data_IF_141812704958
#
_entry.id   IF_141812704958
#
_cell.length_a   1.000
_cell.length_b   1.000
_cell.length_c   1.000
_cell.angle_alpha   90.00
_cell.angle_beta   90.00
_cell.angle_gamma   90.00
#
_symmetry.space_group_name_H-M   'P 1'
#
loop_
_entity.id
_entity.type
_entity.pdbx_description
1 polymer ?
#
# COMPACT_ATOMS: atom_id res chain seq x y z
N UNK A 1 -13.25 64.83 -35.16
CA UNK A 1 -13.58 63.71 -34.34
C UNK A 1 -12.83 63.07 -34.53
N UNK A 2 -12.40 62.30 -33.34
CA UNK A 2 -11.02 61.82 -32.70
C UNK A 2 -11.97 60.78 -31.87
N UNK A 3 -11.86 59.46 -32.68
CA UNK A 3 -12.20 57.92 -32.44
C UNK A 3 -11.61 57.18 -31.07
N UNK A 4 -11.96 57.09 -29.80
CA UNK A 4 -12.36 56.47 -28.92
C UNK A 4 -11.66 54.84 -29.05
N UNK A 5 -9.87 54.51 -29.20
CA UNK A 5 -10.40 53.33 -29.18
C UNK A 5 -10.10 52.25 -28.33
N UNK A 6 -11.40 51.06 -28.23
CA UNK A 6 -11.22 50.98 -27.27
C UNK A 6 -10.72 49.65 -26.61
N UNK A 7 -9.58 49.67 -25.54
CA UNK A 7 -8.87 48.89 -25.01
C UNK A 7 -9.73 47.47 -24.52
N UNK A 8 -9.07 46.76 -25.40
CA UNK A 8 -9.72 45.43 -24.92
C UNK A 8 -8.58 44.54 -24.21
N UNK A 9 -9.88 44.46 -22.14
CA UNK A 9 -8.72 43.99 -21.62
C UNK A 9 -8.43 42.32 -21.73
N UNK A 10 -6.88 41.83 -20.91
CA UNK A 10 -6.30 40.85 -21.24
C UNK A 10 -7.66 39.92 -20.14
N UNK A 11 -8.74 38.69 -20.69
CA UNK A 11 -9.20 38.12 -20.39
C UNK A 11 -7.95 36.71 -20.40
N UNK A 12 -7.64 36.75 -19.15
CA UNK A 12 -6.43 35.58 -19.13
C UNK A 12 -6.55 34.90 -17.44
N UNK A 13 -7.55 34.92 -16.56
CA UNK A 13 -7.40 33.88 -15.23
C UNK A 13 -6.72 32.88 -16.03
N UNK A 14 -5.77 31.93 -15.60
CA UNK A 14 -5.89 30.44 -16.04
C UNK A 14 -7.01 29.44 -15.40
N UNK A 15 -6.80 28.94 -16.62
CA UNK A 15 -8.31 28.13 -16.17
C UNK A 15 -7.98 27.10 -14.95
N UNK A 16 -8.86 27.20 -14.20
CA UNK A 16 -8.13 26.48 -13.05
C UNK A 16 -9.21 25.45 -13.16
N UNK A 17 -8.35 24.45 -13.22
CA UNK A 17 -8.75 22.75 -13.58
C UNK A 17 -9.70 22.24 -12.96
N UNK A 18 -10.62 22.22 -13.41
CA UNK A 18 -11.97 21.68 -12.82
C UNK A 18 -11.61 20.58 -11.72
N UNK A 19 -12.22 20.64 -10.93
CA UNK A 19 -11.93 19.83 -9.92
C UNK A 19 -12.84 18.40 -9.99
N UNK A 20 -12.00 17.32 -9.54
CA UNK A 20 -12.21 16.01 -10.37
C UNK A 20 -12.24 15.21 -9.16
N UNK A 21 -13.02 13.99 -9.18
CA UNK A 21 -12.66 13.07 -8.28
C UNK A 21 -10.80 12.68 -8.13
N UNK A 22 -10.06 12.23 -9.36
CA UNK A 22 -8.66 12.30 -9.36
C UNK A 22 -8.15 12.73 -8.57
N UNK A 23 -8.42 14.49 -8.82
CA UNK A 23 -7.99 15.58 -8.45
C UNK A 23 -7.83 15.23 -6.74
N UNK A 24 -9.09 14.98 -6.05
CA UNK A 24 -9.01 15.01 -4.72
C UNK A 24 -8.32 13.79 -4.20
N UNK A 25 -8.57 12.90 -4.85
CA UNK A 25 -7.95 11.53 -4.29
C UNK A 25 -6.10 11.91 -4.63
N UNK A 26 -5.49 12.35 -5.25
CA UNK A 26 -4.10 13.02 -5.41
C UNK A 26 -3.62 13.40 -4.52
N UNK A 27 -4.33 14.63 -4.29
CA UNK A 27 -4.32 15.56 -3.17
C UNK A 27 -3.94 14.84 -1.83
N UNK A 28 -4.96 14.01 -1.89
CA UNK A 28 -5.22 13.48 -0.47
C UNK A 28 -3.63 12.42 -0.08
N UNK A 29 -3.69 11.61 -1.07
CA UNK A 29 -2.35 11.13 -1.04
C UNK A 29 -1.08 11.51 -0.71
N UNK A 30 -0.96 13.03 -1.51
CA UNK A 30 0.26 13.80 -1.22
C UNK A 30 0.03 14.68 0.47
N UNK A 31 -1.03 14.78 0.75
CA UNK A 31 -0.98 15.32 2.03
C UNK A 31 -0.74 13.91 2.99
N UNK A 32 -1.29 12.50 2.64
CA UNK A 32 -1.05 11.37 3.49
C UNK A 32 0.80 10.96 3.58
N UNK A 33 1.12 11.17 2.46
CA UNK A 33 2.83 11.23 2.34
C UNK A 33 3.59 11.95 3.39
N UNK A 34 3.28 13.46 3.43
CA UNK A 34 3.64 14.53 3.63
C UNK A 34 3.46 14.66 5.28
N UNK A 35 2.51 14.00 5.75
CA UNK A 35 1.88 14.17 7.24
C UNK A 35 0.80 12.94 7.60
N UNK A 36 0.87 12.95 9.15
CA UNK A 36 0.55 11.84 10.50
C UNK A 36 -0.92 11.37 9.66
N UNK A 37 -1.23 9.74 9.00
CA UNK A 37 -2.53 9.94 9.03
C UNK A 37 -3.40 10.10 10.18
N UNK A 38 -3.22 10.54 11.49
CA UNK A 38 -3.68 10.79 12.26
C UNK A 38 -4.73 11.72 11.97
N UNK A 39 -4.03 12.97 11.65
CA UNK A 39 -4.24 14.23 11.51
C UNK A 39 -5.02 14.35 10.40
N UNK A 40 -5.14 13.27 9.13
CA UNK A 40 -5.60 13.50 8.03
C UNK A 40 -7.14 14.18 8.22
N UNK A 41 -7.41 15.10 6.98
CA UNK A 41 -9.24 15.16 7.22
C UNK A 41 -9.62 15.59 5.82
N UNK A 42 -10.31 15.67 5.48
CA UNK A 42 -11.03 16.29 4.15
C UNK A 42 -11.48 18.10 4.06
N UNK A 43 -11.46 18.58 5.50
CA UNK A 43 -10.95 19.83 5.48
C UNK A 43 -9.10 20.38 4.98
N UNK A 44 -8.38 19.35 5.16
CA UNK A 44 -7.03 19.66 4.92
C UNK A 44 -7.13 19.45 3.27
N UNK A 45 -7.49 18.23 3.00
CA UNK A 45 -7.76 18.06 1.11
C UNK A 45 -8.41 19.59 0.75
N UNK A 46 -9.69 20.24 0.66
CA UNK A 46 -9.94 20.98 0.24
C UNK A 46 -9.16 22.11 0.59
N UNK A 47 -8.76 22.53 1.29
CA UNK A 47 -8.13 23.90 1.66
C UNK A 47 -6.16 23.75 1.06
N UNK A 48 -5.89 22.87 0.54
CA UNK A 48 -4.89 22.10 -0.32
C UNK A 48 -5.33 22.16 -1.88
N UNK A 49 -6.57 22.03 -1.86
CA UNK A 49 -6.92 22.09 -3.27
C UNK A 49 -7.78 23.88 -3.44
N UNK A 50 -7.87 24.82 -2.58
CA UNK A 50 -8.24 26.21 -2.52
C UNK A 50 -9.67 25.71 -2.79
N UNK A 51 -10.44 24.92 -2.18
CA UNK A 51 -12.06 25.47 -2.68
C UNK A 51 -12.60 25.02 -1.21
N UNK A 52 -14.01 25.01 -1.46
CA UNK A 52 -14.61 24.85 0.02
C UNK A 52 -14.94 23.35 0.48
N UNK A 53 -14.87 22.97 1.54
CA UNK A 53 -15.56 21.23 1.83
C UNK A 53 -16.10 21.10 1.26
N UNK A 54 -17.57 21.88 1.33
CA UNK A 54 -18.78 21.55 0.80
C UNK A 54 -18.21 20.67 -0.46
N UNK A 55 -17.39 21.35 -1.43
CA UNK A 55 -17.03 20.69 -2.61
C UNK A 55 -16.84 19.30 -2.95
N UNK A 56 -15.68 19.00 -1.84
CA UNK A 56 -15.19 17.65 -1.78
C UNK A 56 -16.54 16.58 -1.22
N UNK A 57 -17.07 16.91 -0.61
CA UNK A 57 -18.58 16.00 -0.19
C UNK A 57 -18.97 15.81 -1.99
N UNK A 58 -19.43 16.24 -2.57
CA UNK A 58 -19.90 15.88 -3.98
C UNK A 58 -19.34 15.05 -4.52
N UNK A 59 -18.29 14.56 -4.72
CA UNK A 59 -16.75 13.49 -5.14
C UNK A 59 -16.97 12.25 -4.16
N UNK A 60 -16.73 12.68 -2.67
CA UNK A 60 -16.96 11.65 -2.30
C UNK A 60 -17.21 12.12 -0.52
N UNK A 61 -18.30 10.81 0.02
CA UNK A 61 -19.15 11.25 1.00
C UNK A 61 -18.34 11.11 2.57
N UNK A 62 -17.13 10.23 2.57
CA UNK A 62 -16.90 9.98 3.60
C UNK A 62 -15.03 10.53 4.15
N UNK A 63 -14.76 10.00 4.90
CA UNK A 63 -13.18 10.28 5.22
C UNK A 63 -12.47 8.41 4.34
N UNK A 64 -13.37 7.62 5.08
CA UNK A 64 -13.15 6.59 4.79
C UNK A 64 -13.09 5.98 2.97
N UNK A 65 -14.16 6.54 2.38
CA UNK A 65 -14.36 6.34 0.98
C UNK A 65 -13.23 6.73 0.89
N UNK A 66 -12.83 8.48 0.93
CA UNK A 66 -11.80 8.96 0.40
C UNK A 66 -10.07 7.78 0.36
N UNK A 67 -9.98 7.28 1.88
CA UNK A 67 -9.05 7.18 2.35
C UNK A 67 -9.03 5.27 1.38
N UNK A 68 -9.96 4.93 0.91
CA UNK A 68 -10.11 3.12 0.02
C UNK A 68 -9.95 3.93 -1.14
N UNK A 69 -10.22 5.22 -1.79
CA UNK A 69 -9.77 5.65 -3.17
C UNK A 69 -8.46 5.81 -3.22
N UNK A 70 -7.62 6.52 -2.23
CA UNK A 70 -6.56 6.82 -2.04
C UNK A 70 -5.83 5.29 -1.95
N UNK A 71 -5.97 4.48 -1.45
CA UNK A 71 -5.47 3.16 -1.98
C UNK A 71 -5.37 3.28 -2.66
N UNK A 72 -6.46 2.61 -3.99
CA UNK A 72 -7.01 1.82 -5.02
C UNK A 72 -6.04 2.89 -6.01
N UNK A 73 -6.12 4.12 -6.26
CA UNK A 73 -5.00 5.06 -6.50
C UNK A 73 -3.60 4.94 -6.67
N UNK A 74 -2.80 5.02 -5.26
CA UNK A 74 -1.66 4.43 -5.22
C UNK A 74 -0.97 3.01 -5.67
N UNK A 75 -2.25 2.09 -5.62
CA UNK A 75 -1.55 0.70 -6.57
C UNK A 75 -2.46 0.65 -7.66
N UNK A 76 -2.87 1.85 -8.40
CA UNK A 76 -3.56 1.50 -9.49
C UNK A 76 -2.86 0.74 -10.99
N UNK A 77 -1.39 0.52 -11.18
CA UNK A 77 -0.32 0.34 -11.78
C UNK A 77 0.24 -1.24 -11.33
N UNK A 78 -0.57 -1.79 -10.37
CA UNK A 78 0.12 -3.16 -9.93
C UNK A 78 -0.33 -4.31 -10.90
N UNK A 79 -0.77 -4.23 -11.71
CA UNK A 79 -1.56 -5.30 -12.40
C UNK A 79 -0.30 -5.47 -13.53
N UNK A 80 -0.01 -6.41 -13.86
CA UNK A 80 1.10 -6.63 -14.90
C UNK A 80 0.32 -6.95 -16.44
N UNK A 81 1.09 -6.40 -16.97
CA UNK A 81 -0.06 -6.32 -18.29
C UNK A 81 -0.31 -7.81 -18.65
N UNK A 82 -1.18 -8.44 -19.28
CA UNK A 82 -1.74 -10.03 -19.82
C UNK A 82 -1.24 -10.15 -20.97
N UNK A 83 -0.03 -10.88 -20.89
CA UNK A 83 0.87 -11.20 -21.49
C UNK A 83 0.82 -12.90 -21.40
N UNK A 84 0.82 -13.84 -22.28
CA UNK A 84 0.93 -15.35 -22.49
C UNK A 84 1.46 -15.93 -21.37
N UNK A 85 1.91 -15.19 -20.07
CA UNK A 85 2.95 -15.56 -18.86
C UNK A 85 2.06 -16.64 -18.09
N UNK A 86 3.64 -17.41 -18.04
CA UNK A 86 3.18 -18.19 -16.59
C UNK A 86 2.54 -17.38 -15.79
N UNK A 87 1.86 -18.21 -14.83
CA UNK A 87 0.90 -17.44 -13.51
C UNK A 87 1.98 -17.12 -12.61
N UNK A 88 3.06 -18.65 -12.52
CA UNK A 88 3.84 -18.28 -11.52
C UNK A 88 4.85 -16.75 -11.33
N UNK A 89 4.95 -16.52 -12.82
CA UNK A 89 5.94 -15.18 -13.06
C UNK A 89 4.58 -13.79 -13.03
N UNK A 90 3.52 -13.76 -13.39
CA UNK A 90 2.57 -13.05 -13.07
C UNK A 90 2.33 -12.48 -11.68
N UNK A 91 2.28 -13.56 -11.07
CA UNK A 91 1.77 -13.44 -9.41
C UNK A 91 3.33 -13.28 -9.12
N UNK A 92 4.09 -13.09 -8.86
CA UNK A 92 5.76 -12.79 -8.70
C UNK A 92 5.67 -11.27 -9.15
N UNK A 93 5.32 -10.91 -10.25
CA UNK A 93 5.64 -9.65 -10.98
C UNK A 93 4.49 -8.26 -9.89
N UNK A 94 3.03 -9.40 -10.13
CA UNK A 94 2.40 -8.72 -9.14
C UNK A 94 2.02 -8.11 -7.67
N UNK A 95 3.10 -9.18 -7.08
CA UNK A 95 3.16 -9.02 -5.67
C UNK A 95 4.28 -7.50 -5.76
N UNK A 96 5.38 -8.01 -6.56
CA UNK A 96 6.27 -6.82 -6.39
C UNK A 96 6.27 -5.48 -6.91
N UNK A 97 5.27 -5.60 -7.96
CA UNK A 97 4.84 -4.09 -8.19
C UNK A 97 3.71 -3.42 -7.06
N UNK A 98 3.40 -4.39 -5.95
CA UNK A 98 2.20 -4.26 -5.21
C UNK A 98 2.83 -3.40 -4.30
N UNK A 99 3.94 -4.14 -3.81
CA UNK A 99 5.29 -3.55 -2.40
C UNK A 99 5.75 -2.53 -3.00
N UNK A 100 5.81 -2.83 -4.07
CA UNK A 100 6.63 -0.70 -4.66
C UNK A 100 5.87 -0.26 -4.57
N UNK A 101 4.45 -0.50 -5.30
CA UNK A 101 3.50 0.76 -4.83
C UNK A 101 3.20 1.30 -3.39
N UNK A 102 3.53 0.35 -2.51
CA UNK A 102 3.02 0.57 -1.02
C UNK A 102 4.80 1.44 -0.58
N UNK A 103 5.68 1.07 -0.99
CA UNK A 103 7.20 1.51 -0.59
C UNK A 103 7.11 2.70 -1.18
N UNK A 104 6.54 3.54 -2.10
CA UNK A 104 6.38 4.88 -2.39
C UNK A 104 5.81 5.63 -1.56
N UNK A 105 4.60 4.85 -1.16
CA UNK A 105 3.55 5.46 -0.08
C UNK A 105 3.45 4.95 1.41
N UNK A 106 4.22 4.92 1.79
CA UNK A 106 4.78 3.57 3.16
C UNK A 106 3.40 4.09 3.76
N UNK A 107 3.20 5.36 4.08
CA UNK A 107 2.25 6.01 4.83
C UNK A 107 0.78 5.11 4.91
N UNK A 108 0.46 4.87 3.63
CA UNK A 108 -0.86 3.90 3.18
C UNK A 108 -0.85 2.52 3.92
N UNK A 109 0.16 2.34 3.97
CA UNK A 109 0.60 0.54 4.70
C UNK A 109 -0.50 0.61 5.91
N UNK A 110 -0.71 1.07 6.79
CA UNK A 110 -2.00 1.03 8.12
C UNK A 110 -3.26 0.91 7.51
N UNK A 111 -3.79 1.51 6.16
CA UNK A 111 -4.89 1.53 5.60
C UNK A 111 -4.91 0.60 4.50
N UNK A 112 -4.22 -0.55 4.23
CA UNK A 112 -4.05 -1.35 3.50
C UNK A 112 -5.69 -2.38 4.42
N UNK A 113 -5.28 -2.49 5.06
CA UNK A 113 -5.62 -3.89 6.00
C UNK A 113 -7.13 -3.42 6.60
N UNK A 114 -7.38 -2.01 6.83
CA UNK A 114 -8.44 -1.27 7.25
C UNK A 114 -9.34 -1.24 6.04
N UNK A 115 -8.94 -0.41 5.04
CA UNK A 115 -9.69 -0.12 4.26
C UNK A 115 -10.57 -1.93 3.26
N UNK A 116 -10.26 -2.83 3.40
CA UNK A 116 -10.30 -4.03 2.85
C UNK A 116 -11.87 -4.30 3.35
N UNK A 117 -11.72 -3.56 4.56
CA UNK A 117 -13.53 -3.72 5.17
C UNK A 117 -14.66 -2.87 4.48
N UNK A 118 -14.30 -1.61 3.88
CA UNK A 118 -15.07 -0.45 4.06
C UNK A 118 -15.66 -0.14 2.83
N UNK A 119 -14.59 -1.29 1.76
CA UNK A 119 -15.57 -1.68 0.58
C UNK A 119 -15.43 -0.13 -0.65
N UNK A 120 -14.95 0.90 -0.01
CA UNK A 120 -14.55 1.72 -0.34
C UNK A 120 -13.49 1.74 -1.72
N UNK A 121 -12.75 0.80 -2.20
CA UNK A 121 -11.56 0.52 -2.55
C UNK A 121 -11.17 -0.40 -3.17
N UNK A 122 -12.71 -1.30 -3.74
CA UNK A 122 -12.72 -2.81 -4.66
C UNK A 122 -12.19 -2.47 -5.96
N UNK A 123 -11.06 -2.89 -6.37
CA UNK A 123 -10.86 -3.20 -7.42
C UNK A 123 -10.75 -4.39 -8.26
N UNK A 124 -11.86 -3.78 -9.34
CA UNK A 124 -12.90 -5.14 -9.89
C UNK A 124 -11.37 -5.63 -10.85
N UNK A 125 -11.02 -5.02 -11.62
CA UNK A 125 -9.68 -5.55 -12.08
C UNK A 125 -8.03 -5.93 -11.47
N UNK A 126 -8.41 -5.59 -10.43
CA UNK A 126 -6.98 -6.42 -9.09
C UNK A 126 -7.93 -7.59 -9.25
N UNK A 127 -8.99 -7.91 -8.47
CA UNK A 127 -9.68 -9.21 -8.36
C UNK A 127 -9.30 -10.02 -9.24
N UNK A 128 -9.86 -9.65 -10.53
CA UNK A 128 -10.37 -10.32 -11.89
C UNK A 128 -8.86 -10.87 -12.48
N UNK A 129 -7.91 -10.03 -12.40
CA UNK A 129 -6.14 -10.40 -12.67
C UNK A 129 -5.63 -11.50 -12.10
N UNK A 130 -6.04 -12.08 -10.67
CA UNK A 130 -5.55 -12.51 -9.73
C UNK A 130 -6.28 -14.09 -9.43
N UNK A 131 -8.18 -13.88 -10.05
CA UNK A 131 -8.31 -14.84 -10.02
C UNK A 131 -7.98 -15.45 -11.41
N UNK A 132 -7.97 -14.60 -12.52
CA UNK A 132 -7.72 -15.33 -14.16
C UNK A 132 -6.34 -15.89 -13.68
N UNK A 133 -5.14 -15.31 -13.14
CA UNK A 133 -3.89 -16.33 -12.80
C UNK A 133 -4.40 -17.59 -12.29
N UNK A 134 -4.88 -17.70 -11.19
CA UNK A 134 -5.27 -18.78 -10.38
C UNK A 134 -5.91 -19.96 -11.32
N UNK A 135 -6.83 -19.30 -12.48
CA UNK A 135 -7.90 -20.24 -12.99
C UNK A 135 -6.62 -20.41 -14.13
N UNK A 136 -5.74 -19.79 -14.64
CA UNK A 136 -4.54 -20.47 -15.28
C UNK A 136 -3.97 -21.60 -14.82
N UNK A 137 -3.33 -21.34 -13.37
CA UNK A 137 -2.75 -22.37 -12.71
C UNK A 137 -3.97 -23.69 -12.84
N UNK A 138 -4.71 -23.65 -12.86
CA UNK A 138 -5.82 -24.91 -12.81
C UNK A 138 -6.56 -25.32 -11.55
N UNK A 139 -6.77 -23.72 -10.76
CA UNK A 139 -7.28 -23.58 -9.29
C UNK A 139 -8.79 -24.12 -9.69
N UNK A 140 -9.69 -25.33 -9.27
CA UNK A 140 -10.75 -25.01 -9.42
C UNK A 140 -12.17 -24.54 -8.71
N UNK A 141 -13.06 -24.14 -9.34
CA UNK A 141 -13.65 -22.82 -8.18
C UNK A 141 -14.31 -23.13 -7.17
N UNK A 142 -14.35 -24.54 -6.46
CA UNK A 142 -14.58 -24.67 -5.48
C UNK A 142 -13.52 -24.16 -4.26
N UNK A 143 -12.03 -23.67 -5.08
CA UNK A 143 -10.73 -23.74 -4.34
C UNK A 143 -10.06 -22.20 -4.29
N UNK A 144 -10.71 -21.91 -5.61
CA UNK A 144 -10.27 -20.56 -6.10
C UNK A 144 -10.06 -19.21 -4.90
N UNK A 145 -11.60 -18.80 -4.08
CA UNK A 145 -11.60 -18.06 -2.75
C UNK A 145 -10.39 -18.35 -2.22
N UNK A 146 -10.36 -19.66 -1.88
CA UNK A 146 -9.56 -19.71 -0.54
C UNK A 146 -7.95 -19.60 -1.11
N UNK A 147 -7.30 -20.15 -2.64
CA UNK A 147 -6.62 -19.50 -3.25
C UNK A 147 -6.08 -18.07 -3.31
N UNK A 148 -6.91 -17.51 -3.51
CA UNK A 148 -7.45 -16.18 -3.75
C UNK A 148 -6.69 -15.56 -2.14
N UNK A 149 -7.61 -15.60 -1.20
CA UNK A 149 -7.51 -15.10 0.35
C UNK A 149 -6.18 -15.44 0.46
N UNK A 150 -5.02 -16.96 0.70
CA UNK A 150 -3.76 -16.92 1.17
C UNK A 150 -2.76 -15.65 0.08
N UNK A 151 -3.23 -15.61 -1.10
CA UNK A 151 -1.90 -14.46 -2.03
C UNK A 151 -2.53 -13.42 -0.87
N UNK A 152 -3.95 -13.01 -1.37
CA UNK A 152 -3.60 -11.31 -0.80
C UNK A 152 -3.42 -11.66 1.02
N UNK A 153 -3.94 -12.39 1.76
CA UNK A 153 -3.84 -12.11 3.21
C UNK A 153 -2.35 -11.88 3.66
N UNK A 154 -1.52 -13.30 2.91
CA UNK A 154 -0.14 -13.19 2.86
C UNK A 154 0.11 -11.74 2.34
N UNK A 155 -0.33 -11.39 1.25
CA UNK A 155 0.63 -10.02 0.55
C UNK A 155 0.56 -9.13 1.18
N UNK A 156 -0.40 -8.65 1.82
CA UNK A 156 -0.89 -7.59 2.59
C UNK A 156 -0.31 -7.54 4.02
N UNK A 157 -0.55 -8.97 4.78
CA UNK A 157 0.03 -9.25 5.94
C UNK A 157 1.73 -8.66 6.15
N UNK A 158 2.57 -8.99 5.16
CA UNK A 158 3.80 -8.63 4.79
C UNK A 158 4.30 -7.40 4.83
N UNK A 159 3.63 -7.07 3.89
CA UNK A 159 3.54 -5.44 3.02
C UNK A 159 3.70 -4.30 4.43
N UNK A 160 2.37 -4.96 5.16
CA UNK A 160 1.80 -3.87 6.46
C UNK A 160 2.98 -3.85 7.79
N UNK A 161 3.65 -5.27 7.90
CA UNK A 161 4.77 -5.47 8.92
C UNK A 161 5.92 -4.89 8.70
N UNK A 162 6.63 -5.25 7.25
CA UNK A 162 7.50 -4.22 6.90
C UNK A 162 7.16 -2.60 7.06
N UNK A 163 6.25 -2.19 6.48
CA UNK A 163 6.35 -0.52 6.17
C UNK A 163 5.27 -0.20 7.56
N UNK A 164 5.22 -1.23 8.71
CA UNK A 164 4.76 -0.42 10.15
C UNK A 164 4.89 0.56 10.51
N UNK A 165 4.48 1.97 10.50
CA UNK A 165 4.76 3.27 10.84
C UNK A 165 5.29 2.92 12.79
N UNK A 166 7.15 3.51 12.46
CA UNK A 166 7.10 3.66 13.65
C UNK A 166 7.07 5.08 14.55
N UNK A 167 7.00 4.85 15.98
CA UNK A 167 6.09 5.88 16.95
C UNK A 167 6.84 7.14 16.28
N UNK A 168 5.27 8.09 16.08
CA UNK A 168 5.61 9.70 15.92
C UNK A 168 6.62 10.20 16.54
N UNK A 169 6.50 10.27 17.97
CA UNK A 169 7.19 10.99 19.13
C UNK A 169 8.56 10.68 19.32
N UNK A 170 9.87 11.31 18.58
CA UNK A 170 10.86 10.96 19.14
C UNK A 170 11.44 9.91 18.48
N UNK A 171 11.19 9.27 17.16
CA UNK A 171 11.26 8.13 16.71
C UNK A 171 13.04 7.85 17.16
N UNK A 172 13.99 8.64 17.29
CA UNK A 172 15.38 8.36 17.40
C UNK A 172 15.54 7.44 18.74
N UNK A 173 14.86 8.21 19.87
CA UNK A 173 14.89 8.01 21.28
C UNK A 173 14.36 6.77 21.38
N UNK A 174 12.72 6.63 20.33
CA UNK A 174 12.53 4.98 20.97
C UNK A 174 13.20 3.79 19.77
N UNK A 175 13.94 4.67 19.12
CA UNK A 175 14.88 3.40 18.18
C UNK A 175 15.96 3.05 19.33
N UNK A 176 16.42 3.79 19.70
CA UNK A 176 17.50 3.49 20.83
C UNK A 176 17.16 2.64 21.79
N UNK A 177 16.04 3.16 22.77
CA UNK A 177 15.13 2.52 23.70
C UNK A 177 15.28 1.20 22.75
N UNK A 178 14.53 0.78 22.13
CA UNK A 178 14.21 -0.56 21.72
C UNK A 178 15.13 -1.40 20.78
N UNK A 179 16.12 -0.67 20.38
CA UNK A 179 17.68 -1.40 20.68
C UNK A 179 18.10 -2.09 21.53
N UNK A 180 17.94 -1.37 22.82
CA UNK A 180 18.64 -1.57 24.13
C UNK A 180 17.69 -2.74 25.03
N UNK A 181 16.72 -2.33 24.41
CA UNK A 181 15.53 -4.12 24.72
C UNK A 181 16.07 -5.17 24.26
N UNK A 182 16.01 -4.94 22.35
CA UNK A 182 16.39 -6.37 21.85
C UNK A 182 17.54 -6.56 22.72
N UNK A 183 18.90 -6.09 23.09
CA UNK A 183 20.13 -6.43 23.36
C UNK A 183 20.35 -6.58 25.10
N UNK A 184 18.97 -6.53 25.49
CA UNK A 184 18.87 -6.99 27.12
C UNK A 184 17.81 -8.25 26.89
N UNK A 185 17.69 -9.03 25.78
CA UNK A 185 16.52 -10.43 25.94
C UNK A 185 17.64 -10.98 26.53
N UNK A 186 16.47 -11.99 27.26
CA UNK A 186 17.54 -13.17 28.37
C UNK A 186 17.10 -14.68 27.03
N UNK A 187 18.99 -14.72 26.41
CA UNK A 187 18.72 -15.69 25.56
C UNK A 187 19.48 -16.49 26.25
N UNK A 188 19.89 -16.69 27.51
CA UNK A 188 20.50 -17.99 28.35
C UNK A 188 19.97 -19.09 28.62
N UNK A 189 18.44 -18.98 28.42
CA UNK A 189 17.59 -19.97 28.04
C UNK A 189 16.76 -20.55 27.36
N UNK A 190 17.10 -19.59 25.64
CA UNK A 190 17.11 -19.68 24.95
C UNK A 190 17.95 -20.19 23.72
N UNK A 191 18.63 -20.84 23.37
CA UNK A 191 19.74 -21.80 22.58
C UNK A 191 19.25 -21.19 21.11
N UNK A 192 18.51 -20.88 20.40
CA UNK A 192 18.05 -20.72 19.13
C UNK A 192 17.83 -19.16 19.42
N UNK A 193 17.52 -18.75 19.84
CA UNK A 193 17.39 -17.22 20.01
C UNK A 193 19.06 -16.44 20.40
N UNK A 194 19.84 -16.95 21.14
CA UNK A 194 21.66 -16.44 21.45
C UNK A 194 22.01 -16.97 19.86
N UNK A 195 21.57 -17.58 19.22
CA UNK A 195 22.40 -18.17 18.17
C UNK A 195 21.75 -16.99 16.76
N UNK A 196 20.30 -16.46 17.02
CA UNK A 196 19.93 -16.15 15.54
C UNK A 196 20.10 -14.26 15.84
N UNK A 197 19.54 -14.26 17.09
CA UNK A 197 19.51 -12.90 17.08
C UNK A 197 20.41 -11.66 16.61
N UNK A 198 21.63 -11.90 16.95
CA UNK A 198 22.43 -10.87 16.11
C UNK A 198 22.21 -10.77 14.75
N UNK A 199 21.43 -12.00 13.73
CA UNK A 199 21.06 -11.75 12.30
C UNK A 199 19.59 -11.28 12.17
N UNK A 200 18.45 -11.35 13.40
CA UNK A 200 17.71 -10.82 13.44
C UNK A 200 17.67 -9.41 13.44
N UNK A 201 18.27 -9.30 14.45
CA UNK A 201 18.08 -7.38 15.12
C UNK A 201 17.90 -6.92 13.86
N UNK A 202 16.71 -5.90 13.81
CA UNK A 202 16.98 -4.42 12.92
C UNK A 202 16.43 -5.29 11.63
N UNK A 203 16.52 -6.83 11.64
CA UNK A 203 15.64 -7.34 10.35
C UNK A 203 14.72 -8.23 10.75
N UNK A 204 13.83 -8.86 11.72
CA UNK A 204 13.10 -9.40 11.82
C UNK A 204 11.43 -8.75 12.50
N UNK A 205 11.12 -8.75 12.11
CA UNK A 205 9.30 -8.01 12.09
C UNK A 205 9.87 -7.79 14.06
N UNK A 206 9.45 -8.29 14.61
CA UNK A 206 9.37 -8.03 16.38
C UNK A 206 10.63 -7.62 16.57
N UNK A 207 11.93 -7.42 16.06
CA UNK A 207 13.17 -6.92 16.46
C UNK A 207 13.82 -5.87 15.67
N UNK A 208 13.19 -4.98 15.38
CA UNK A 208 13.13 -3.87 14.46
C UNK A 208 12.84 -2.62 14.82
N UNK A 209 14.09 -1.25 14.77
CA UNK A 209 13.86 -0.26 14.86
C UNK A 209 13.55 0.67 13.92
N UNK A 210 14.12 -0.27 12.59
CA UNK A 210 13.73 0.64 11.13
C UNK A 210 12.50 0.15 10.50
N UNK A 211 11.61 0.78 9.53
CA UNK A 211 10.56 0.36 9.06
C UNK A 211 11.83 -0.04 7.87
N UNK A 212 10.68 -0.68 6.70
CA UNK A 212 10.86 -0.96 5.68
C UNK A 212 11.32 0.08 4.51
N UNK A 213 11.04 1.39 4.90
CA UNK A 213 11.83 2.19 3.48
C UNK A 213 13.40 2.89 4.23
N UNK A 214 13.79 2.28 5.14
CA UNK A 214 15.04 2.29 5.65
C UNK A 214 15.87 1.53 5.47
N UNK A 215 15.28 0.35 6.15
CA UNK A 215 15.82 -1.47 5.77
C UNK A 215 14.90 -2.15 5.27
N UNK A 216 14.80 -2.37 3.89
CA UNK A 216 14.33 -3.06 2.96
C UNK A 216 14.44 -4.55 3.62
N UNK A 217 12.97 -5.27 3.25
CA UNK A 217 13.15 -6.92 3.32
C UNK A 217 13.29 -7.58 2.15
N UNK A 218 13.95 -7.66 1.21
CA UNK A 218 13.53 -7.76 -0.12
C UNK A 218 13.94 -9.11 -0.32
N UNK A 219 15.46 -9.72 0.44
CA UNK A 219 15.68 -11.11 0.09
C UNK A 219 14.39 -11.95 1.33
N UNK A 220 13.31 -11.39 1.98
CA UNK A 220 12.35 -12.34 2.62
C UNK A 220 11.61 -12.00 2.18
N UNK A 221 10.95 -10.72 1.59
CA UNK A 221 9.97 -10.57 0.36
C UNK A 221 10.29 -12.38 -1.03
N UNK A 222 11.47 -12.18 -1.25
CA UNK A 222 11.60 -12.83 -2.11
C UNK A 222 11.18 -14.43 -2.13
N UNK A 223 11.83 -14.98 -0.82
CA UNK A 223 11.62 -16.16 -0.12
C UNK A 223 10.13 -16.34 0.13
N UNK A 224 9.43 -15.69 0.57
CA UNK A 224 8.29 -15.33 1.04
C UNK A 224 7.32 -15.85 -0.11
N UNK A 225 7.09 -14.94 -1.46
CA UNK A 225 6.61 -15.02 -2.61
C UNK A 225 6.82 -16.54 -3.08
N UNK A 226 8.49 -17.25 -3.25
CA UNK A 226 8.55 -18.17 -3.27
C UNK A 226 7.94 -19.75 -2.60
N UNK A 227 7.83 -19.33 -1.44
CA UNK A 227 7.23 -20.46 -0.39
C UNK A 227 5.79 -20.13 -0.91
N UNK A 228 4.77 -18.85 -1.17
CA UNK A 228 3.53 -18.95 -1.70
C UNK A 228 3.09 -19.49 -3.05
N UNK A 229 4.09 -19.19 -3.89
CA UNK A 229 3.87 -19.98 -5.27
C UNK A 229 4.39 -20.95 -5.09
N UNK A 230 5.31 -22.04 -4.39
CA UNK A 230 5.11 -23.37 -4.58
C UNK A 230 4.20 -23.92 -3.63
N UNK A 231 3.84 -23.28 -2.79
CA UNK A 231 2.70 -24.11 -2.14
C UNK A 231 1.30 -24.11 -2.53
N UNK A 232 1.26 -22.57 -3.05
CA UNK A 232 -0.31 -23.10 -4.29
C UNK A 232 0.17 -24.27 -5.34
N UNK A 233 1.29 -24.36 -5.70
CA UNK A 233 1.45 -25.32 -6.95
C UNK A 233 1.25 -26.57 -6.29
N UNK A 234 1.87 -27.16 -5.22
CA UNK A 234 2.22 -28.31 -4.06
C UNK A 234 0.21 -28.41 -3.96
N UNK A 235 -0.36 -27.50 -3.76
CA UNK A 235 -1.92 -27.78 -3.19
C UNK A 235 -2.51 -27.97 -4.27
N UNK A 236 -2.24 -27.98 -5.97
CA UNK A 236 -2.84 -27.98 -6.54
C UNK A 236 -2.77 -29.93 -6.90
N UNK A 237 -1.82 -30.63 -6.98
CA UNK A 237 -0.85 -31.59 -7.10
C UNK A 237 -1.44 -32.67 -5.90
N UNK A 238 -1.58 -31.82 -4.85
CA UNK A 238 -1.50 -33.28 -3.95
C UNK A 238 -3.23 -33.79 -3.81
N UNK A 239 -3.96 -33.46 -5.17
CA UNK A 239 -5.39 -34.02 -4.57
C UNK A 239 -5.64 -34.33 -5.85
N UNK A 240 -4.59 -35.02 -7.22
CA UNK A 240 -4.45 -35.66 -8.00
C UNK A 240 -4.60 -37.13 -7.94
#
# INVERSE_FOLDING_TARGET
MASRARKKRPSGRPKERALTEERIVAAALQLIDSSELASFSLRDVARSLHVYPTAIYWYVKSRDELLGKVVAYATRDVIPPSSNTDWKVWLRDMCHRYRRAVQKHPNIAPLIGSQMRSNAGIRADFIDGVLTALAAAGFPDERIVDAYNVIIGALVGFICQELAALPAENQAKWAEAHRKRVSMLDVIQHQALARHLPRMANKAFIVRWSNGTEVPLDTSFDLFIDVIILGLEQSLKARR
#
